data_IF_904004441487
#
_entry.id   IF_904004441487
#
_cell.length_a   1.000
_cell.length_b   1.000
_cell.length_c   1.000
_cell.angle_alpha   90.00
_cell.angle_beta   90.00
_cell.angle_gamma   90.00
#
_symmetry.space_group_name_H-M   'P 1'
#
loop_
_entity.id
_entity.type
_entity.pdbx_description
1 polymer ?
#
# COMPACT_ATOMS: atom_id res chain seq x y z
N UNK A 1 14.45 -13.16 -16.00
CA UNK A 1 12.99 -12.77 -16.56
C UNK A 1 12.12 -13.11 -15.35
N UNK A 2 11.72 -12.25 -14.91
CA UNK A 2 10.80 -12.60 -13.70
C UNK A 2 9.01 -12.02 -13.77
N UNK A 3 7.92 -13.12 -13.85
CA UNK A 3 7.02 -12.66 -14.18
C UNK A 3 6.07 -12.09 -12.87
N UNK A 4 5.93 -11.04 -12.99
CA UNK A 4 5.16 -9.93 -11.81
C UNK A 4 3.77 -9.45 -11.90
N UNK A 5 2.70 -10.08 -10.89
CA UNK A 5 1.54 -9.44 -10.86
C UNK A 5 1.56 -8.24 -10.25
N UNK A 6 0.79 -6.99 -10.77
CA UNK A 6 0.56 -5.79 -10.41
C UNK A 6 -0.96 -5.75 -10.21
N UNK A 7 -1.50 -6.03 -8.61
CA UNK A 7 -2.82 -5.90 -7.81
C UNK A 7 -3.66 -4.61 -8.41
N UNK A 8 -4.53 -4.28 -9.09
CA UNK A 8 -4.71 -3.16 -9.14
C UNK A 8 -6.27 -3.42 -9.00
N UNK A 9 -7.20 -2.80 -8.82
CA UNK A 9 -8.96 -2.49 -8.39
C UNK A 9 -8.88 -1.16 -9.39
N UNK A 10 -10.66 -1.76 -10.01
CA UNK A 10 -11.24 -0.80 -10.90
C UNK A 10 -10.89 0.53 -10.91
N UNK A 11 -11.36 1.18 -9.59
CA UNK A 11 -11.08 2.54 -9.40
C UNK A 11 -9.43 2.77 -9.58
N UNK A 12 -8.50 2.39 -9.56
CA UNK A 12 -7.40 2.56 -10.08
C UNK A 12 -6.98 2.88 -11.69
N UNK A 13 -7.75 1.97 -12.41
CA UNK A 13 -7.89 2.20 -14.01
C UNK A 13 -8.85 3.02 -14.15
N UNK A 14 -9.96 3.30 -13.62
CA UNK A 14 -10.85 4.72 -14.06
C UNK A 14 -10.19 6.14 -14.27
N UNK A 15 -8.97 6.32 -13.31
CA UNK A 15 -8.02 7.62 -13.33
C UNK A 15 -7.42 7.91 -14.19
N UNK A 16 -7.01 8.43 -14.63
CA UNK A 16 -5.76 9.47 -15.70
C UNK A 16 -4.50 8.99 -15.60
N UNK A 17 -4.25 9.53 -14.25
CA UNK A 17 -3.06 9.75 -13.69
C UNK A 17 -2.45 8.31 -13.15
N UNK A 18 -3.14 7.73 -12.24
CA UNK A 18 -3.42 6.23 -12.16
C UNK A 18 -3.15 5.58 -13.24
N UNK A 19 -3.66 5.58 -14.30
CA UNK A 19 -3.35 4.67 -15.49
C UNK A 19 -2.44 4.94 -16.10
N UNK A 20 -1.52 6.30 -16.28
CA UNK A 20 -0.58 6.64 -16.45
C UNK A 20 0.88 6.11 -15.90
N UNK A 21 0.70 6.06 -14.27
CA UNK A 21 1.83 5.20 -13.57
C UNK A 21 1.40 4.14 -13.85
N UNK A 22 0.38 3.12 -14.33
CA UNK A 22 0.67 2.15 -14.58
C UNK A 22 0.83 1.40 -15.76
N UNK A 23 0.86 1.82 -16.78
CA UNK A 23 1.67 1.93 -18.24
C UNK A 23 3.21 2.17 -17.83
N UNK A 24 3.73 3.34 -16.94
CA UNK A 24 4.86 3.35 -16.62
C UNK A 24 5.42 2.47 -15.89
N UNK A 25 5.22 1.74 -15.16
CA UNK A 25 5.45 0.60 -14.22
C UNK A 25 5.55 -0.65 -15.17
N UNK A 26 4.93 -0.88 -16.40
CA UNK A 26 5.10 -2.00 -17.46
C UNK A 26 6.31 -1.82 -18.32
N UNK A 27 6.39 -0.44 -18.49
CA UNK A 27 7.73 0.06 -19.17
C UNK A 27 8.86 0.02 -18.79
N UNK A 28 9.04 0.20 -17.41
CA UNK A 28 9.74 0.28 -16.99
C UNK A 28 10.22 -1.33 -16.55
N UNK A 29 9.40 -2.21 -16.24
CA UNK A 29 9.43 -3.51 -16.08
C UNK A 29 9.93 -4.12 -17.59
N UNK A 30 9.34 -4.29 -18.32
CA UNK A 30 10.00 -4.47 -19.88
C UNK A 30 11.27 -4.15 -20.16
N UNK A 31 11.84 -2.34 -19.61
CA UNK A 31 13.19 -2.46 -19.59
C UNK A 31 13.87 -2.97 -19.13
N UNK A 32 12.86 -3.45 -18.27
CA UNK A 32 14.28 -4.08 -16.77
C UNK A 32 14.03 -6.15 -17.28
N UNK A 33 14.12 -6.22 -17.97
CA UNK A 33 13.85 -7.68 -18.81
C UNK A 33 12.54 -8.53 -17.57
N UNK A 34 12.17 -7.84 -17.30
CA UNK A 34 10.69 -8.64 -16.86
C UNK A 34 9.43 -8.12 -17.42
N UNK A 35 7.91 -9.26 -16.97
CA UNK A 35 6.66 -8.79 -17.54
C UNK A 35 6.12 -8.53 -16.37
N UNK A 36 5.28 -7.66 -16.28
CA UNK A 36 4.06 -7.23 -15.49
C UNK A 36 2.74 -7.11 -16.08
N UNK A 37 1.81 -7.79 -15.40
CA UNK A 37 0.73 -8.04 -16.11
C UNK A 37 -0.51 -7.75 -14.97
N UNK A 38 -1.16 -6.73 -15.08
CA UNK A 38 -2.71 -6.50 -14.58
C UNK A 38 -3.70 -6.99 -13.44
N UNK A 39 -3.58 -7.74 -12.21
CA UNK A 39 -4.53 -8.93 -11.42
C UNK A 39 -5.84 -8.26 -11.13
N UNK A 40 -6.86 -8.32 -11.14
CA UNK A 40 -8.21 -7.81 -10.57
C UNK A 40 -8.05 -8.49 -9.23
N UNK A 41 -9.06 -8.51 -8.89
CA UNK A 41 -9.82 -8.42 -7.41
C UNK A 41 -10.51 -10.31 -7.91
N UNK A 42 -11.37 -10.08 -9.29
CA UNK A 42 -12.23 -11.20 -9.64
C UNK A 42 -10.40 -12.79 -10.15
N UNK A 43 -9.12 -12.37 -10.36
CA UNK A 43 -8.43 -13.11 -10.75
C UNK A 43 -7.13 -12.87 -9.60
N UNK A 44 -7.78 -12.97 -8.53
CA UNK A 44 -6.98 -13.31 -6.91
C UNK A 44 -6.32 -14.47 -6.91
N UNK A 45 -7.03 -15.56 -7.30
CA UNK A 45 -6.73 -17.12 -7.19
C UNK A 45 -5.32 -17.40 -8.08
N UNK A 46 -5.09 -16.29 -9.35
CA UNK A 46 -3.79 -16.40 -10.60
C UNK A 46 -2.49 -16.06 -9.94
N UNK A 47 -2.83 -14.93 -8.20
CA UNK A 47 -1.57 -14.40 -7.91
C UNK A 47 -0.23 -15.59 -7.58
N UNK A 48 -0.85 -16.68 -7.36
CA UNK A 48 0.39 -17.75 -7.32
C UNK A 48 0.65 -18.12 -8.79
N UNK A 49 0.79 -17.48 -9.76
CA UNK A 49 1.12 -18.21 -10.76
C UNK A 49 2.83 -17.31 -11.29
N UNK A 50 2.78 -15.80 -10.86
CA UNK A 50 4.07 -15.19 -10.85
C UNK A 50 4.70 -15.78 -9.93
N UNK A 51 6.34 -14.71 -10.04
CA UNK A 51 7.37 -14.70 -9.16
C UNK A 51 7.15 -13.80 -8.10
N UNK A 52 6.55 -12.60 -8.17
CA UNK A 52 6.58 -11.48 -7.45
C UNK A 52 5.17 -10.84 -7.31
N UNK A 53 4.54 -9.75 -6.36
CA UNK A 53 3.41 -9.49 -6.23
C UNK A 53 3.80 -7.74 -5.91
N UNK A 54 3.20 -6.94 -6.98
CA UNK A 54 2.96 -5.86 -6.66
C UNK A 54 1.78 -5.04 -6.17
N UNK A 55 1.54 -4.23 -5.27
CA UNK A 55 -0.07 -4.00 -5.08
C UNK A 55 0.06 -2.75 -5.24
N UNK A 56 -0.62 -1.98 -5.89
CA UNK A 56 -1.31 -0.74 -6.65
C UNK A 56 -2.52 -0.35 -6.30
N UNK A 57 -3.02 -0.80 -5.38
CA UNK A 57 -4.58 -0.46 -5.02
C UNK A 57 -4.43 0.23 -3.21
N UNK A 58 -5.50 0.59 -2.95
CA UNK A 58 -5.83 1.06 -1.48
C UNK A 58 -5.21 -0.04 -1.02
N UNK A 59 -4.66 -0.15 0.80
CA UNK A 59 -3.88 -1.57 1.55
C UNK A 59 -4.72 -1.08 2.72
N UNK A 60 -5.57 -2.22 3.38
CA UNK A 60 -6.22 -2.34 4.49
C UNK A 60 -6.48 -3.58 4.47
N UNK A 61 -6.34 -4.31 6.09
CA UNK A 61 -6.65 -5.58 6.45
C UNK A 61 -7.91 -6.13 6.32
N UNK A 62 -8.65 -5.35 6.25
CA UNK A 62 -9.91 -5.72 5.53
C UNK A 62 -10.32 -5.66 3.84
N UNK A 63 -9.18 -5.34 3.18
CA UNK A 63 -9.54 -5.40 1.40
C UNK A 63 -9.13 -6.33 1.39
N UNK A 64 -9.26 -6.50 -0.24
CA UNK A 64 -8.32 -7.62 -1.35
C UNK A 64 -7.32 -7.59 -1.71
N UNK A 65 -6.53 -6.23 -1.03
CA UNK A 65 -5.34 -6.16 -1.54
C UNK A 65 -4.14 -6.81 -0.29
N UNK A 66 -4.58 -6.57 0.58
CA UNK A 66 -4.44 -7.75 1.67
C UNK A 66 -3.96 -8.91 1.99
N UNK A 67 -5.52 -9.63 1.16
CA UNK A 67 -5.77 -10.80 0.82
C UNK A 67 -4.55 -11.45 0.07
N UNK A 68 -4.75 -10.79 -0.93
CA UNK A 68 -3.61 -10.72 -2.16
C UNK A 68 -1.88 -11.09 -1.68
N UNK A 69 -1.47 -9.98 -0.57
CA UNK A 69 -0.37 -9.59 0.01
C UNK A 69 -0.10 -11.01 0.53
N UNK A 70 -1.27 -11.15 1.23
CA UNK A 70 -1.23 -12.43 2.41
C UNK A 70 -0.65 -13.82 1.64
N UNK A 71 -1.88 -13.36 0.36
CA UNK A 71 -1.69 -15.52 -0.52
C UNK A 71 -0.25 -15.42 -0.78
N UNK A 72 0.22 -14.11 -1.50
CA UNK A 72 1.71 -14.14 -2.14
C UNK A 72 2.46 -14.33 -1.22
N UNK A 73 2.68 -14.10 0.03
CA UNK A 73 3.55 -14.29 1.28
C UNK A 73 3.54 -15.78 1.30
N UNK A 74 2.52 -15.95 1.41
CA UNK A 74 2.52 -17.75 2.16
C UNK A 74 2.98 -18.91 1.07
N UNK A 75 3.14 -18.30 -0.34
CA UNK A 75 3.77 -19.21 -1.27
C UNK A 75 4.87 -18.85 -1.94
N UNK A 76 5.60 -17.77 -0.37
CA UNK A 76 7.47 -17.48 -0.96
C UNK A 76 7.34 -16.64 -1.68
N UNK A 77 6.48 -15.91 -2.47
CA UNK A 77 6.59 -14.83 -3.25
C UNK A 77 6.87 -13.45 -2.63
N UNK A 78 7.97 -12.77 -3.57
CA UNK A 78 7.98 -11.38 -3.11
C UNK A 78 7.11 -10.73 -3.04
N UNK A 79 6.73 -9.56 -2.57
CA UNK A 79 5.62 -8.83 -1.78
C UNK A 79 6.08 -7.63 -1.73
N UNK A 80 4.79 -6.45 -2.61
CA UNK A 80 5.01 -5.11 -2.25
C UNK A 80 3.94 -4.21 -2.74
N UNK A 81 3.07 -4.08 -1.42
CA UNK A 81 3.41 -4.00 0.05
C UNK A 81 3.39 -5.29 0.65
N UNK A 82 4.19 -5.62 1.24
CA UNK A 82 3.95 -7.02 2.25
C UNK A 82 2.92 -6.48 3.47
N UNK A 83 2.20 -8.09 3.88
CA UNK A 83 1.03 -8.11 4.94
C UNK A 83 1.63 -7.39 6.20
N UNK A 84 3.01 -7.31 6.55
CA UNK A 84 3.00 -6.53 8.10
C UNK A 84 3.21 -4.82 7.58
N UNK A 85 3.83 -4.45 6.72
CA UNK A 85 3.75 -3.31 6.02
C UNK A 85 2.55 -2.69 6.17
N UNK A 86 1.61 -3.24 5.76
CA UNK A 86 -0.16 -3.59 5.35
C UNK A 86 -0.30 -2.44 6.41
N UNK A 87 0.05 -3.66 7.63
CA UNK A 87 -1.23 -3.91 8.99
C UNK A 87 -0.34 -2.43 10.03
N UNK A 88 0.73 -1.75 9.64
CA UNK A 88 1.39 -0.99 9.99
C UNK A 88 0.72 0.18 9.77
N UNK A 89 1.05 0.60 8.38
CA UNK A 89 1.17 1.62 7.37
C UNK A 89 -0.51 2.27 7.50
N UNK A 90 -2.01 1.20 7.76
CA UNK A 90 -3.23 1.35 7.21
C UNK A 90 -3.62 2.19 8.25
N UNK A 91 -3.27 2.37 10.07
CA UNK A 91 -3.32 3.23 10.83
C UNK A 91 -2.24 4.14 11.13
N UNK A 92 -2.34 5.64 10.49
CA UNK A 92 -1.37 6.50 11.14
C UNK A 92 -0.72 6.55 12.85
N UNK A 93 -1.86 6.62 13.19
CA UNK A 93 -1.41 6.36 14.64
C UNK A 93 -0.03 5.07 15.06
N UNK A 94 -0.43 4.20 14.74
CA UNK A 94 0.72 3.27 14.48
C UNK A 94 1.90 3.02 14.00
N UNK A 95 1.16 3.67 12.51
CA UNK A 95 2.58 3.80 11.75
C UNK A 95 3.49 5.15 12.33
N UNK A 96 3.29 6.13 12.97
CA UNK A 96 3.85 7.05 13.64
C UNK A 96 4.73 6.22 14.82
N UNK A 97 4.32 5.34 15.53
CA UNK A 97 4.57 5.27 16.64
C UNK A 97 5.89 3.64 16.16
N UNK A 98 5.53 3.23 14.96
CA UNK A 98 6.76 2.36 14.87
C UNK A 98 7.82 3.20 14.27
N UNK A 99 7.74 4.44 13.47
CA UNK A 99 8.65 5.34 12.58
C UNK A 99 9.58 5.59 13.80
N UNK A 100 8.64 6.39 15.18
CA UNK A 100 9.36 6.83 16.06
C UNK A 100 10.57 6.08 17.14
N UNK A 101 9.94 4.59 17.65
CA UNK A 101 10.24 3.06 17.84
C UNK A 101 11.89 3.27 17.31
N UNK A 102 12.37 3.34 15.29
CA UNK A 102 12.80 3.06 14.45
C UNK A 102 14.00 4.53 14.56
N UNK A 103 13.38 5.42 15.37
CA UNK A 103 14.34 6.83 15.30
C UNK A 103 14.24 7.49 14.42
N UNK A 104 13.20 6.73 12.85
CA UNK A 104 12.96 7.71 11.85
C UNK A 104 12.58 9.20 12.07
N UNK A 105 13.10 10.00 11.20
CA UNK A 105 12.09 11.11 11.41
C UNK A 105 11.15 11.02 11.11
N UNK A 106 10.10 11.84 11.85
CA UNK A 106 8.56 12.19 11.62
C UNK A 106 8.03 13.61 11.59
N UNK A 107 7.50 14.07 10.77
CA UNK A 107 7.14 15.67 10.79
C UNK A 107 6.48 15.51 12.55
N UNK A 108 6.81 17.03 13.44
CA UNK A 108 5.94 16.91 14.58
C UNK A 108 4.60 16.55 14.55
N UNK A 109 4.19 16.13 15.20
CA UNK A 109 3.00 15.44 14.93
C UNK A 109 2.12 14.88 16.91
N UNK A 110 0.75 15.82 16.99
CA UNK A 110 -0.05 15.57 18.15
C UNK A 110 -1.08 14.77 17.60
N UNK A 111 -1.01 13.49 18.56
CA UNK A 111 -2.45 12.66 18.49
C UNK A 111 -3.25 13.08 19.29
N UNK A 112 -4.55 13.87 18.67
CA UNK A 112 -5.70 14.27 19.76
C UNK A 112 -6.81 13.41 19.97
N UNK A 113 -7.16 13.04 20.94
CA UNK A 113 -8.67 12.20 21.19
C UNK A 113 -9.76 12.72 21.07
N UNK A 114 -10.68 12.01 20.45
CA UNK A 114 -12.01 12.62 20.14
C UNK A 114 -12.99 13.80 21.04
N UNK A 115 -12.74 13.05 21.97
CA UNK A 115 -13.20 13.60 23.63
C UNK A 115 -12.34 15.43 23.81
N UNK A 116 -11.42 15.19 23.01
CA UNK A 116 -10.53 16.44 23.38
C UNK A 116 -10.26 16.98 22.23
N UNK A 117 -11.15 16.89 21.38
CA UNK A 117 -11.48 18.16 20.07
C UNK A 117 -12.76 19.32 20.37
N UNK A 118 -12.34 20.20 21.27
CA UNK A 118 -12.97 21.20 20.98
C UNK A 118 -12.48 22.01 20.59
N UNK A 119 -13.48 23.21 19.98
CA UNK A 119 -12.58 24.10 19.30
C UNK A 119 -11.33 25.25 20.16
N UNK A 120 -11.95 25.34 21.05
CA UNK A 120 -10.79 26.50 21.80
C UNK A 120 -9.02 25.84 22.04
N UNK A 121 -9.30 24.17 22.32
CA UNK A 121 -7.93 23.15 22.18
C UNK A 121 -7.33 23.56 21.24
N UNK A 122 -8.36 23.03 19.80
CA UNK A 122 -7.15 23.21 18.84
C UNK A 122 -6.72 24.25 18.26
N UNK A 123 -7.90 25.83 18.24
CA UNK A 123 -7.02 26.89 17.79
C UNK A 123 -5.89 26.88 18.80
N UNK A 124 -5.25 26.99 20.11
CA UNK A 124 -4.39 26.58 20.98
C UNK A 124 -3.18 25.62 20.48
N UNK A 125 -3.43 24.83 19.92
CA UNK A 125 -2.49 23.85 18.84
C UNK A 125 -2.47 24.37 17.94
N UNK A 126 -2.62 25.00 17.30
CA UNK A 126 -1.97 25.86 16.21
C UNK A 126 -1.17 26.88 16.28
N UNK A 127 -1.15 27.38 17.33
CA UNK A 127 -0.57 28.69 17.81
C UNK A 127 0.44 28.87 18.24
N UNK A 128 0.85 27.33 18.78
CA UNK A 128 2.13 26.78 19.67
C UNK A 128 3.10 26.22 18.19
#
# INVERSE_FOLDING_TARGET
MADIACFVERYTVSRAEELTALVNFKLAAHELGHRLEYVFRKDIGKITDYDALFIRSLTDPLNAAYVAARTAELHGMKVIDDPDSIIICCDKINMYMHLMRARVPIPDTRFIGKSELDRQAMVQLFEE
#
